data_IF_711814776072
#
_entry.id   IF_711814776072
#
_cell.length_a   1.000
_cell.length_b   1.000
_cell.length_c   1.000
_cell.angle_alpha   90.00
_cell.angle_beta   90.00
_cell.angle_gamma   90.00
#
_symmetry.space_group_name_H-M   'P 1'
#
loop_
_entity.id
_entity.type
_entity.pdbx_description
1 polymer ?
#
# COMPACT_ATOMS: atom_id res chain seq x y z
N UNK A 1 -9.69 -24.37 -3.54
CA UNK A 1 -10.90 -23.25 -3.70
C UNK A 1 -10.41 -22.09 -4.77
N UNK A 2 -10.86 -21.95 -6.05
CA UNK A 2 -10.44 -20.96 -6.80
C UNK A 2 -11.26 -19.90 -6.92
N UNK A 3 -11.00 -18.57 -6.73
CA UNK A 3 -12.15 -17.16 -7.24
C UNK A 3 -11.83 -16.56 -8.68
N UNK A 4 -12.86 -16.37 -9.11
CA UNK A 4 -12.58 -15.68 -10.53
C UNK A 4 -13.38 -14.61 -10.34
N UNK A 5 -12.33 -13.63 -10.97
CA UNK A 5 -12.23 -12.24 -10.94
C UNK A 5 -12.40 -12.16 -12.17
N UNK A 6 -12.66 -10.61 -12.79
CA UNK A 6 -12.48 -10.12 -13.85
C UNK A 6 -10.96 -9.42 -14.36
N UNK A 7 -10.36 -9.92 -15.04
CA UNK A 7 -9.29 -9.54 -15.57
C UNK A 7 -9.21 -8.11 -15.89
N UNK A 8 -8.36 -6.98 -15.11
CA UNK A 8 -8.60 -5.71 -15.46
C UNK A 8 -7.57 -5.80 -16.18
N UNK A 9 -7.53 -4.70 -17.28
CA UNK A 9 -6.20 -4.18 -18.34
C UNK A 9 -5.84 -2.75 -17.68
N UNK A 10 -4.55 -2.50 -17.46
CA UNK A 10 -3.80 -1.31 -16.71
C UNK A 10 -2.67 -1.43 -16.12
N UNK A 11 -2.19 -0.56 -15.57
CA UNK A 11 -0.83 -0.59 -14.96
C UNK A 11 -0.34 -0.93 -13.06
N UNK A 12 -0.20 -1.69 -12.82
CA UNK A 12 -0.14 -1.88 -11.76
C UNK A 12 0.69 -0.97 -10.75
N UNK A 13 0.32 -0.71 -9.11
CA UNK A 13 0.93 0.47 -8.67
C UNK A 13 0.82 -0.26 -7.14
N UNK A 14 1.60 -0.27 -6.17
CA UNK A 14 1.15 -0.95 -4.62
C UNK A 14 1.74 0.26 -3.83
N UNK A 15 0.78 0.65 -3.44
CA UNK A 15 0.98 2.03 -2.44
C UNK A 15 1.36 1.59 -1.10
N UNK A 16 2.12 2.08 -0.34
CA UNK A 16 2.87 1.66 0.64
C UNK A 16 2.37 2.48 1.88
N UNK A 17 1.02 2.57 2.75
CA UNK A 17 0.74 3.49 3.33
C UNK A 17 1.46 3.45 4.66
N UNK A 18 1.74 4.05 5.61
CA UNK A 18 1.92 4.03 6.77
C UNK A 18 0.51 4.99 8.10
N UNK A 19 -0.26 4.45 8.70
CA UNK A 19 -0.96 4.80 9.67
C UNK A 19 -0.76 5.06 10.90
N UNK A 20 -0.50 6.29 11.48
CA UNK A 20 -0.30 6.27 13.29
C UNK A 20 -1.24 6.75 13.69
N UNK A 21 -1.77 6.42 14.81
CA UNK A 21 -3.28 6.63 15.64
C UNK A 21 -2.62 7.96 16.37
N UNK A 22 -1.19 8.39 16.72
CA UNK A 22 -0.69 9.26 17.79
C UNK A 22 -0.12 10.36 17.37
N UNK A 23 0.06 10.88 16.46
CA UNK A 23 0.08 12.35 15.74
C UNK A 23 -1.66 13.16 15.75
N UNK A 24 -1.34 14.63 15.73
CA UNK A 24 -2.71 15.00 15.37
C UNK A 24 -2.66 16.24 14.12
N UNK A 25 -0.88 15.92 13.91
CA UNK A 25 -0.68 16.62 12.31
C UNK A 25 -0.31 16.06 11.12
N UNK A 26 -0.61 16.50 9.59
CA UNK A 26 -0.54 16.19 8.41
C UNK A 26 -2.25 15.90 8.01
N UNK A 27 -2.36 14.78 6.99
CA UNK A 27 -3.40 14.21 6.57
C UNK A 27 -4.35 13.43 7.72
N UNK A 28 -5.25 13.89 7.91
CA UNK A 28 -5.82 12.97 9.27
C UNK A 28 -7.04 12.44 8.88
N UNK A 29 -7.13 11.22 8.82
CA UNK A 29 -8.11 10.10 8.60
C UNK A 29 -9.47 10.09 9.34
N UNK A 30 -9.79 10.30 8.50
CA UNK A 30 -11.87 11.01 9.21
C UNK A 30 -12.43 9.28 9.68
N UNK A 31 -12.90 9.31 10.81
CA UNK A 31 -13.20 7.83 11.31
C UNK A 31 -14.91 8.04 10.60
N UNK A 32 -15.07 6.97 10.45
CA UNK A 32 -16.48 6.73 10.19
C UNK A 32 -17.45 5.58 10.97
N UNK A 33 -18.80 5.55 10.87
CA UNK A 33 -19.77 4.68 11.45
C UNK A 33 -19.38 5.42 13.11
N UNK A 34 -18.96 4.35 13.72
CA UNK A 34 -18.72 4.52 15.51
C UNK A 34 -18.45 5.61 16.24
N UNK A 35 -16.96 5.84 14.80
CA UNK A 35 -16.25 7.02 14.92
C UNK A 35 -16.13 8.63 14.04
N UNK A 36 -17.81 8.26 13.33
CA UNK A 36 -17.86 9.62 13.16
C UNK A 36 -17.52 10.96 13.38
N UNK A 37 -17.39 11.82 12.39
CA UNK A 37 -16.81 13.57 13.20
C UNK A 37 -15.34 13.26 14.11
N UNK A 38 -14.89 12.36 14.12
CA UNK A 38 -13.53 12.39 14.87
C UNK A 38 -12.43 11.71 13.72
N UNK A 39 -11.30 12.56 14.32
CA UNK A 39 -9.69 11.96 13.57
C UNK A 39 -9.06 11.53 14.07
N UNK A 40 -8.76 10.14 13.63
CA UNK A 40 -8.56 8.43 14.48
C UNK A 40 -6.97 8.63 14.12
N UNK A 41 -6.28 9.41 13.01
CA UNK A 41 -4.76 9.28 13.24
C UNK A 41 -4.19 9.78 11.83
N UNK A 42 -3.17 10.01 11.70
CA UNK A 42 -2.68 10.58 10.66
C UNK A 42 -2.03 9.44 9.51
N UNK A 43 -2.22 9.67 8.49
CA UNK A 43 -2.29 8.39 7.01
C UNK A 43 -0.97 8.98 6.68
N UNK A 44 0.34 8.63 6.69
CA UNK A 44 1.25 8.40 5.65
C UNK A 44 1.63 7.93 3.99
N UNK A 45 2.21 8.21 2.66
CA UNK A 45 2.77 7.56 1.62
C UNK A 45 3.79 7.56 1.64
N UNK A 46 4.12 6.36 2.10
CA UNK A 46 5.49 5.98 2.49
C UNK A 46 6.33 5.76 0.79
N UNK A 47 6.11 4.84 0.33
CA UNK A 47 6.69 4.84 -1.08
C UNK A 47 5.54 3.99 -2.58
N UNK A 48 5.81 3.35 -3.19
CA UNK A 48 5.20 3.27 -4.66
C UNK A 48 6.37 2.30 -5.30
N UNK A 49 6.07 0.94 -5.31
CA UNK A 49 6.45 0.14 -5.73
C UNK A 49 5.30 -0.29 -7.51
N UNK A 50 6.57 -1.13 -8.01
CA UNK A 50 5.63 -2.22 -8.62
C UNK A 50 6.70 -3.84 -8.47
N UNK A 51 5.54 -4.75 -8.40
CA UNK A 51 6.06 -5.90 -8.63
C UNK A 51 6.44 -6.38 -9.73
N UNK A 52 8.29 -6.99 -9.59
CA UNK A 52 8.73 -7.72 -10.69
C UNK A 52 8.11 -9.17 -10.86
N UNK A 53 7.87 -10.15 -11.64
CA UNK A 53 7.17 -11.47 -11.98
C UNK A 53 7.53 -12.59 -12.68
N UNK A 54 8.11 -13.48 -12.41
CA UNK A 54 8.34 -14.49 -13.30
C UNK A 54 7.22 -15.37 -13.86
N UNK A 55 6.92 -15.48 -14.61
CA UNK A 55 7.30 -15.11 -16.19
C UNK A 55 6.19 -14.19 -16.95
N UNK A 56 5.23 -13.48 -16.09
CA UNK A 56 4.17 -12.80 -16.83
C UNK A 56 5.12 -11.33 -17.27
N UNK A 57 5.57 -10.70 -16.47
CA UNK A 57 6.08 -9.14 -17.48
C UNK A 57 7.03 -9.59 -18.55
N UNK A 58 7.61 -10.59 -18.52
CA UNK A 58 8.59 -11.03 -20.01
C UNK A 58 7.70 -11.78 -21.24
N UNK A 59 6.43 -12.13 -20.58
CA UNK A 59 5.83 -13.08 -21.41
C UNK A 59 4.86 -12.28 -22.65
N UNK A 60 4.54 -11.14 -22.86
CA UNK A 60 4.87 -10.33 -23.94
C UNK A 60 5.39 -10.66 -25.29
N UNK A 61 7.10 -10.63 -25.00
CA UNK A 61 8.17 -10.87 -25.87
C UNK A 61 8.39 -11.46 -26.95
N UNK A 62 8.16 -13.03 -26.28
CA UNK A 62 8.05 -13.94 -26.89
C UNK A 62 6.98 -14.43 -28.04
N UNK A 63 6.42 -13.56 -28.69
CA UNK A 63 5.65 -14.01 -29.74
C UNK A 63 3.79 -13.88 -29.30
N UNK A 64 3.20 -14.47 -30.50
CA UNK A 64 1.42 -14.76 -30.01
C UNK A 64 1.26 -15.52 -29.12
N UNK A 65 -0.24 -14.85 -28.29
CA UNK A 65 -0.54 -15.60 -27.05
C UNK A 65 -0.62 -16.98 -27.57
N UNK A 66 -0.77 -17.21 -28.67
CA UNK A 66 -1.40 -18.54 -30.03
C UNK A 66 -0.05 -19.74 -29.54
N UNK A 67 1.13 -18.65 -29.95
CA UNK A 67 2.15 -19.68 -30.51
C UNK A 67 2.65 -20.03 -29.09
N UNK A 68 2.56 -19.34 -28.12
CA UNK A 68 3.05 -19.98 -26.51
C UNK A 68 2.22 -20.98 -25.79
N UNK A 69 0.96 -20.46 -26.10
CA UNK A 69 -0.46 -21.71 -25.63
C UNK A 69 0.19 -23.09 -26.42
N UNK A 70 0.43 -23.57 -27.72
CA UNK A 70 0.86 -24.25 -28.62
C UNK A 70 2.50 -24.69 -27.85
N UNK A 71 3.17 -23.90 -27.10
CA UNK A 71 4.20 -24.30 -26.73
C UNK A 71 4.31 -25.02 -25.19
N UNK A 72 2.63 -24.70 -24.79
CA UNK A 72 3.13 -25.14 -23.37
C UNK A 72 3.33 -24.09 -21.87
N UNK A 73 3.82 -22.88 -22.83
CA UNK A 73 3.99 -21.90 -21.81
C UNK A 73 2.71 -20.96 -21.62
N UNK A 74 2.79 -20.86 -19.62
CA UNK A 74 1.81 -20.27 -19.21
C UNK A 74 2.05 -19.63 -18.11
N UNK A 75 1.51 -18.08 -18.52
CA UNK A 75 2.17 -17.24 -17.41
C UNK A 75 2.16 -17.70 -16.04
N UNK A 76 3.17 -17.08 -15.24
CA UNK A 76 3.06 -17.16 -13.91
C UNK A 76 3.44 -15.81 -13.09
N UNK A 77 2.93 -16.02 -12.37
CA UNK A 77 2.75 -14.10 -11.22
C UNK A 77 3.28 -14.63 -9.94
N UNK A 78 5.08 -15.33 -10.29
CA UNK A 78 5.94 -15.74 -8.91
C UNK A 78 6.27 -14.46 -8.90
N UNK A 79 6.73 -13.62 -7.60
CA UNK A 79 7.35 -12.27 -7.08
C UNK A 79 8.65 -12.70 -7.06
N UNK A 80 9.53 -12.10 -8.18
CA UNK A 80 11.02 -11.91 -8.23
C UNK A 80 11.80 -10.57 -7.51
N UNK A 81 10.66 -9.72 -7.68
CA UNK A 81 11.74 -8.35 -7.20
C UNK A 81 10.70 -6.61 -7.32
N UNK A 82 11.40 -6.22 -7.22
CA UNK A 82 10.08 -4.91 -6.98
C UNK A 82 11.33 -3.70 -7.56
N UNK A 83 10.36 -2.81 -8.37
CA UNK A 83 10.96 -2.07 -9.34
C UNK A 83 10.38 -0.47 -8.26
N UNK A 84 11.01 0.41 -7.85
CA UNK A 84 10.67 1.79 -7.74
C UNK A 84 9.73 2.39 -8.82
N UNK A 85 8.25 3.12 -8.07
CA UNK A 85 7.60 3.71 -8.82
C UNK A 85 6.99 5.36 -8.28
N UNK A 86 6.90 6.24 -9.42
CA UNK A 86 5.98 7.15 -8.98
C UNK A 86 4.75 7.36 -9.69
N UNK A 87 3.67 8.23 -9.20
CA UNK A 87 2.59 7.82 -9.98
C UNK A 87 1.96 9.30 -10.28
N UNK A 88 1.54 9.39 -11.27
CA UNK A 88 0.76 11.27 -11.72
C UNK A 88 0.29 11.74 -10.44
N UNK A 89 0.87 12.58 -10.16
CA UNK A 89 0.07 13.33 -8.95
C UNK A 89 -1.13 13.55 -8.75
N UNK A 90 -1.67 14.02 -9.79
CA UNK A 90 -2.99 14.31 -9.65
C UNK A 90 -3.86 13.51 -9.57
N UNK A 91 -3.24 11.32 -9.26
CA UNK A 91 -4.12 10.99 -8.90
C UNK A 91 -3.75 9.97 -7.17
N UNK A 92 -2.47 11.55 -6.92
CA UNK A 92 -2.57 11.47 -5.63
C UNK A 92 -3.68 11.38 -4.54
N UNK A 93 -4.73 12.46 -4.83
CA UNK A 93 -6.17 12.98 -3.56
C UNK A 93 -6.77 11.15 -3.81
N UNK A 94 -7.24 10.71 -5.12
CA UNK A 94 -7.59 9.30 -5.40
C UNK A 94 -7.13 8.29 -4.34
N UNK A 95 -5.53 8.40 -4.53
CA UNK A 95 -5.07 6.78 -3.72
C UNK A 95 -4.97 7.33 -2.27
N UNK A 96 -4.57 8.79 -1.43
CA UNK A 96 -4.95 9.09 -0.19
C UNK A 96 -6.92 8.49 0.23
N UNK A 97 -8.01 9.02 -0.52
CA UNK A 97 -9.08 8.28 0.00
C UNK A 97 -9.19 7.00 -0.03
N UNK A 98 -8.68 6.17 -0.99
CA UNK A 98 -8.96 4.70 -0.92
C UNK A 98 -8.34 4.13 0.13
N UNK A 99 -6.67 4.49 0.29
CA UNK A 99 -5.86 4.71 1.95
C UNK A 99 -6.70 4.82 3.32
N UNK A 100 -7.09 5.85 3.28
CA UNK A 100 -8.23 6.39 4.22
C UNK A 100 -9.20 5.44 4.72
N UNK A 101 -10.03 4.98 3.30
CA UNK A 101 -11.08 4.60 3.45
C UNK A 101 -10.39 2.77 4.11
N UNK A 102 -9.64 2.05 3.73
CA UNK A 102 -9.22 1.47 4.05
C UNK A 102 -9.12 1.40 5.80
N UNK A 103 -8.05 1.81 5.77
CA UNK A 103 -7.82 2.64 7.29
C UNK A 103 -9.57 2.64 8.58
N UNK A 104 -10.32 3.06 8.04
CA UNK A 104 -11.28 4.02 8.47
C UNK A 104 -12.07 2.63 8.65
N UNK A 105 -12.78 1.89 7.60
CA UNK A 105 -13.13 0.73 7.36
C UNK A 105 -12.53 -0.62 8.34
N UNK A 106 -11.04 -0.59 8.39
CA UNK A 106 -10.44 -1.66 9.13
C UNK A 106 -10.70 -1.44 11.04
N UNK A 107 -10.75 -0.46 11.09
CA UNK A 107 -11.35 0.24 12.55
C UNK A 107 -12.54 0.30 13.05
N UNK A 108 -13.46 0.05 12.36
CA UNK A 108 -14.92 0.41 12.26
C UNK A 108 -15.09 -1.48 12.35
N UNK A 109 -14.20 -2.13 11.83
CA UNK A 109 -15.21 -3.52 12.11
C UNK A 109 -14.35 -4.12 12.66
N UNK A 110 -12.94 -4.06 13.34
CA UNK A 110 -12.16 -4.29 14.19
C UNK A 110 -11.64 -3.64 15.73
N UNK A 111 -12.30 -2.63 15.34
CA UNK A 111 -11.73 -1.70 16.76
C UNK A 111 -10.17 -1.22 17.25
N UNK A 112 -9.81 -0.29 17.53
CA UNK A 112 -8.60 0.52 17.96
C UNK A 112 -7.39 -0.63 17.94
N UNK A 113 -7.89 -1.77 18.79
CA UNK A 113 -7.00 -2.95 19.06
C UNK A 113 -6.17 -3.64 17.90
N UNK A 114 -7.42 -4.33 16.88
CA UNK A 114 -7.20 -4.85 15.67
C UNK A 114 -7.10 -4.36 14.31
N UNK A 115 -7.65 -3.05 14.50
CA UNK A 115 -7.67 -2.07 13.47
C UNK A 115 -6.14 -2.22 12.54
N UNK A 116 -6.10 -1.42 11.61
CA UNK A 116 -4.91 -0.98 10.61
C UNK A 116 -4.01 -0.05 11.82
N UNK A 117 -3.30 -0.53 11.86
CA UNK A 117 -1.80 0.38 12.73
C UNK A 117 -0.53 0.00 12.06
N UNK A 118 0.22 1.06 11.71
CA UNK A 118 1.73 0.76 11.12
C UNK A 118 1.17 0.80 9.46
N UNK A 119 2.58 0.51 8.70
CA UNK A 119 2.26 -0.18 7.71
C UNK A 119 1.35 -1.32 7.28
N UNK A 120 0.99 -0.89 5.71
CA UNK A 120 -0.12 -1.49 5.29
C UNK A 120 0.25 -1.30 3.40
N UNK A 121 0.14 -2.34 2.73
CA UNK A 121 -0.10 -1.86 1.19
C UNK A 121 -1.31 -2.18 0.44
N UNK A 122 -2.01 -0.81 -0.45
CA UNK A 122 -2.97 -0.95 -1.66
C UNK A 122 -2.11 -1.68 -2.62
N UNK A 123 -2.51 -3.05 -3.26
CA UNK A 123 -2.37 -3.59 -4.24
C UNK A 123 -3.09 -3.45 -5.37
N UNK A 124 -2.82 -2.33 -6.35
CA UNK A 124 -4.14 -1.83 -7.43
C UNK A 124 -3.42 -1.79 -8.87
N UNK A 125 -4.53 -1.71 -9.73
CA UNK A 125 -4.44 -1.77 -10.91
C UNK A 125 -4.25 -0.25 -11.38
N UNK A 126 -4.10 0.87 -11.88
CA UNK A 126 -4.56 1.85 -12.77
C UNK A 126 -5.44 1.34 -14.33
N UNK A 127 -6.53 2.00 -14.84
CA UNK A 127 -6.86 1.52 -15.98
C UNK A 127 -6.40 2.74 -16.54
N UNK A 128 -6.47 2.93 -18.40
CA UNK A 128 -5.97 3.60 -19.27
C UNK A 128 -7.36 4.69 -18.87
N UNK A 129 -8.29 5.02 -18.60
CA UNK A 129 -9.32 5.76 -18.10
C UNK A 129 -9.01 6.61 -16.52
N UNK A 130 -7.98 5.93 -15.88
CA UNK A 130 -7.59 6.59 -14.54
C UNK A 130 -7.59 5.86 -13.54
N UNK A 131 -8.73 5.09 -13.63
CA UNK A 131 -9.53 4.25 -12.32
C UNK A 131 -8.70 3.77 -11.50
N UNK A 132 -8.76 3.55 -10.22
CA UNK A 132 -8.22 2.39 -9.71
C UNK A 132 -8.86 1.41 -9.24
N UNK A 133 -8.30 0.58 -9.15
CA UNK A 133 -9.01 -1.34 -8.65
C UNK A 133 -8.46 -1.71 -8.00
N UNK A 134 -8.60 -2.01 -6.57
CA UNK A 134 -7.37 -2.83 -5.44
C UNK A 134 -8.18 -4.29 -5.88
N UNK A 135 -6.99 -5.06 -5.72
CA UNK A 135 -7.56 -6.62 -5.64
C UNK A 135 -7.02 -7.28 -4.61
N UNK A 136 -5.98 -6.58 -3.68
CA UNK A 136 -5.30 -6.93 -2.75
C UNK A 136 -4.80 -5.94 -1.60
N UNK A 137 -5.26 -6.10 -0.38
CA UNK A 137 -4.98 -5.35 0.77
C UNK A 137 -3.83 -5.82 1.77
N UNK A 138 -2.77 -5.89 1.85
CA UNK A 138 -1.81 -6.40 2.96
C UNK A 138 -1.59 -5.30 3.86
N UNK A 139 -2.81 -5.91 5.13
CA UNK A 139 -2.64 -5.15 6.49
C UNK A 139 -0.85 -5.41 7.15
N UNK A 140 -0.01 -5.48 6.50
CA UNK A 140 1.27 -5.32 7.43
C UNK A 140 2.30 -4.34 6.24
N UNK A 141 3.97 -4.65 6.40
CA UNK A 141 5.10 -4.24 5.61
C UNK A 141 4.89 -5.48 4.36
N UNK A 142 5.20 -4.73 3.24
CA UNK A 142 5.51 -5.15 1.93
C UNK A 142 6.87 -5.33 1.44
N UNK A 143 7.41 -6.15 0.71
CA UNK A 143 8.79 -6.84 0.07
C UNK A 143 9.17 -5.10 -1.08
N UNK A 144 7.68 -4.56 -1.49
CA UNK A 144 8.20 -3.97 -2.00
C UNK A 144 8.72 -2.48 -1.09
N UNK A 145 8.25 -2.48 0.02
CA UNK A 145 9.45 -1.18 0.76
C UNK A 145 11.00 -1.26 0.85
N UNK A 146 11.48 -2.23 0.20
CA UNK A 146 12.70 -2.47 0.33
C UNK A 146 13.19 -1.54 -0.82
N UNK A 147 12.80 -0.89 -1.77
CA UNK A 147 13.06 -0.15 -3.18
C UNK A 147 13.40 1.68 -2.53
N UNK A 148 13.08 1.49 -1.02
CA UNK A 148 12.77 2.58 -0.14
C UNK A 148 13.57 2.80 1.42
N UNK A 149 14.76 2.25 1.07
CA UNK A 149 15.88 1.80 2.29
C UNK A 149 15.98 2.89 2.48
N UNK A 150 16.68 3.86 1.49
CA UNK A 150 17.19 5.26 1.78
C UNK A 150 16.35 6.52 1.20
N UNK A 151 14.95 6.08 2.04
CA UNK A 151 13.69 6.87 1.62
C UNK A 151 12.90 7.04 0.15
N UNK A 152 12.52 8.01 -0.09
CA UNK A 152 11.35 7.85 -0.98
C UNK A 152 11.08 9.10 -1.59
N UNK A 153 10.55 9.25 -2.58
CA UNK A 153 10.31 10.77 -3.53
C UNK A 153 8.94 11.22 -2.55
N UNK A 154 8.40 9.93 -1.56
CA UNK A 154 7.37 10.72 -0.84
C UNK A 154 7.44 10.36 0.79
N UNK A 155 7.97 9.84 1.15
CA UNK A 155 8.68 9.97 2.63
C UNK A 155 9.52 10.93 2.77
N UNK A 156 10.19 11.44 1.78
CA UNK A 156 11.31 12.73 2.07
C UNK A 156 10.57 13.89 2.08
N UNK A 157 9.69 13.98 1.28
CA UNK A 157 8.55 15.07 1.48
C UNK A 157 8.52 15.63 3.30
N UNK A 158 8.31 14.31 4.13
CA UNK A 158 8.07 14.58 5.62
C UNK A 158 9.45 14.18 6.28
N UNK A 159 10.36 13.62 6.02
CA UNK A 159 11.19 13.68 6.67
C UNK A 159 12.23 12.99 5.15
N UNK A 160 13.52 13.34 5.43
CA UNK A 160 14.60 12.53 4.44
C UNK A 160 14.91 11.61 5.06
N UNK A 161 15.17 10.91 3.55
CA UNK A 161 16.15 9.27 3.84
C UNK A 161 15.39 8.46 4.71
N UNK A 162 13.89 8.43 5.11
CA UNK A 162 13.32 7.34 5.72
C UNK A 162 12.47 6.16 5.37
N UNK A 163 12.91 5.15 5.48
CA UNK A 163 12.18 3.73 5.21
C UNK A 163 11.49 3.16 6.18
N UNK A 164 10.36 2.73 5.55
CA UNK A 164 9.40 1.84 6.30
C UNK A 164 9.96 1.37 7.66
N UNK A 165 10.49 1.05 7.70
CA UNK A 165 11.56 0.14 8.66
C UNK A 165 11.46 1.46 9.98
N UNK A 166 12.30 1.96 9.74
CA UNK A 166 12.80 3.27 10.37
C UNK A 166 11.31 4.12 11.26
N UNK A 167 10.44 4.02 10.44
CA UNK A 167 9.04 4.82 10.36
C UNK A 167 8.53 4.03 12.03
N UNK A 168 8.60 2.62 11.70
CA UNK A 168 7.94 1.14 12.73
C UNK A 168 8.34 1.83 14.08
N UNK A 169 10.12 1.99 13.54
CA UNK A 169 11.13 2.18 15.07
C UNK A 169 10.47 3.74 15.33
N UNK A 170 10.06 4.27 14.64
CA UNK A 170 10.18 5.89 15.10
C UNK A 170 8.74 5.87 15.96
N UNK A 171 7.78 5.02 15.29
CA UNK A 171 6.47 4.82 15.96
C UNK A 171 6.55 4.44 17.07
N UNK A 172 7.20 3.77 17.16
CA UNK A 172 6.84 2.84 18.60
C UNK A 172 8.15 3.59 19.57
N UNK A 173 9.25 4.27 19.19
CA UNK A 173 9.98 5.50 20.16
C UNK A 173 9.09 6.36 20.77
N UNK A 174 7.82 7.03 19.90
CA UNK A 174 7.05 8.01 20.16
C UNK A 174 6.21 7.31 20.97
N UNK A 175 6.01 6.71 20.77
CA UNK A 175 4.52 5.77 21.39
C UNK A 175 5.09 5.84 22.96
N UNK A 176 6.39 5.19 23.35
CA UNK A 176 7.06 4.99 24.75
C UNK A 176 7.10 6.56 25.34
N UNK A 177 7.66 7.40 24.40
CA UNK A 177 8.08 8.90 24.94
C UNK A 177 6.75 9.71 25.73
N UNK A 178 5.89 8.70 24.51
CA UNK A 178 4.36 9.56 25.40
C UNK A 178 3.72 8.71 26.20
N UNK A 179 3.79 7.47 26.59
CA UNK A 179 3.46 7.16 27.56
C UNK A 179 1.95 6.25 27.24
N UNK A 180 2.33 6.13 25.72
CA UNK A 180 0.85 5.51 24.57
C UNK A 180 1.40 4.42 23.99
N UNK A 181 2.63 3.66 24.07
CA UNK A 181 3.11 2.12 23.67
C UNK A 181 1.71 1.01 23.28
N UNK A 182 0.62 0.79 24.60
CA UNK A 182 -0.38 0.07 24.05
C UNK A 182 -1.61 0.14 23.41
N UNK A 183 -1.12 1.50 22.64
CA UNK A 183 -2.33 1.81 21.70
C UNK A 183 -2.06 1.56 20.69
N UNK A 184 -0.45 1.28 19.95
CA UNK A 184 -0.46 0.76 18.98
C UNK A 184 0.31 -0.37 18.97
N UNK A 185 0.14 -1.77 20.03
CA UNK A 185 0.43 -2.93 20.14
C UNK A 185 -0.05 -3.88 20.76
N UNK A 186 -0.48 -5.25 20.00
CA UNK A 186 -1.69 -5.64 20.39
C UNK A 186 -0.77 -7.18 20.87
#
# INVERSE_FOLDING_TARGET
>A
DFTIQEYVLGTRYYFQFFFDPLPDDGYQVDGIGSKEGQKIGRLELMSIDRRDEANVDEFYKLGSLRDLRDMGLEPSFVVTGNTPAVLRESLLPEAFRMGEGAVAASMELKGAEQGMIGPFCLETIVTDKLEFRVFEVSARIVAGSNVAVGGSPYSDINEPGISTGQRIARCIRKAIQKDRLLDIVS
#
